data_IF_846257501695
#
_entry.id   IF_846257501695
#
_cell.length_a   1.000
_cell.length_b   1.000
_cell.length_c   1.000
_cell.angle_alpha   90.00
_cell.angle_beta   90.00
_cell.angle_gamma   90.00
#
_symmetry.space_group_name_H-M   'P 1'
#
loop_
_entity.id
_entity.type
_entity.pdbx_description
1 polymer ?
#
# COMPACT_ATOMS: atom_id res chain seq x y z
N UNK A 1 -2.70 -13.61 -16.47
CA UNK A 1 -3.15 -12.75 -15.08
C UNK A 1 -4.30 -12.03 -14.75
N UNK A 2 -5.17 -12.96 -14.32
CA UNK A 2 -6.86 -12.65 -14.07
C UNK A 2 -6.41 -11.93 -12.60
N UNK A 3 -6.93 -10.41 -13.20
CA UNK A 3 -6.81 -9.43 -12.27
C UNK A 3 -8.26 -9.91 -12.00
N UNK A 4 -8.84 -10.48 -11.00
CA UNK A 4 -10.08 -10.78 -10.20
C UNK A 4 -10.67 -9.04 -9.69
N UNK A 5 -11.23 -8.72 -11.07
CA UNK A 5 -12.22 -7.42 -11.06
C UNK A 5 -13.00 -7.56 -9.99
N UNK A 6 -12.39 -7.24 -8.77
CA UNK A 6 -13.42 -7.14 -6.90
C UNK A 6 -14.06 -5.92 -7.48
N UNK A 7 -15.39 -5.87 -7.53
CA UNK A 7 -16.31 -4.82 -8.00
C UNK A 7 -16.21 -3.80 -6.00
N UNK A 8 -16.69 -2.37 -6.75
CA UNK A 8 -17.21 -2.26 -5.60
C UNK A 8 -18.24 -2.69 -4.15
N UNK A 9 -18.31 -2.65 -3.08
CA UNK A 9 -18.92 -3.16 -2.18
C UNK A 9 -19.71 -2.39 -1.16
N UNK A 10 -20.46 -2.57 -0.40
CA UNK A 10 -20.54 -1.91 0.72
C UNK A 10 -19.66 -1.87 1.58
N UNK A 11 -19.72 -0.82 2.56
CA UNK A 11 -18.65 -1.06 3.44
C UNK A 11 -17.01 -0.28 3.03
N UNK A 12 -16.86 -0.42 1.45
CA UNK A 12 -15.84 0.09 1.38
C UNK A 12 -15.85 1.83 1.52
N UNK A 13 -14.60 1.87 1.49
CA UNK A 13 -13.89 3.36 1.89
C UNK A 13 -13.05 4.16 0.17
N UNK A 14 -13.84 4.94 -0.17
CA UNK A 14 -13.28 5.45 -1.55
C UNK A 14 -13.64 6.77 -1.35
N UNK A 15 -12.99 7.47 -2.63
CA UNK A 15 -12.99 9.15 -3.14
C UNK A 15 -14.07 9.04 -3.66
N UNK A 16 -14.95 9.93 -3.58
CA UNK A 16 -16.67 9.91 -4.14
C UNK A 16 -16.45 11.54 -4.43
N UNK A 17 -15.87 11.65 -6.08
CA UNK A 17 -15.17 13.10 -6.49
C UNK A 17 -14.18 13.22 -5.58
N UNK A 18 -14.23 14.65 -4.96
CA UNK A 18 -13.05 15.27 -4.55
C UNK A 18 -13.22 15.23 -2.86
N UNK A 19 -14.43 14.41 -2.55
CA UNK A 19 -14.41 13.74 -0.54
C UNK A 19 -14.25 12.72 -0.13
N UNK A 20 -13.59 11.97 0.72
CA UNK A 20 -13.36 10.91 1.09
C UNK A 20 -14.74 10.40 1.89
N UNK A 21 -15.28 9.06 1.60
CA UNK A 21 -16.52 8.43 2.02
C UNK A 21 -16.95 7.02 1.95
N UNK A 22 -17.50 6.52 2.67
CA UNK A 22 -18.31 5.13 3.09
C UNK A 22 -19.15 4.63 1.61
N UNK A 23 -19.14 3.63 1.51
CA UNK A 23 -19.81 2.94 0.21
C UNK A 23 -21.28 2.55 1.38
N UNK A 24 -22.38 2.92 1.42
CA UNK A 24 -23.67 2.54 2.25
C UNK A 24 -24.07 1.57 1.34
N UNK A 25 -24.35 1.68 0.49
CA UNK A 25 -25.41 0.62 -0.85
C UNK A 25 -25.74 1.04 -1.98
N UNK A 26 -25.79 0.41 -2.91
CA UNK A 26 -25.97 0.25 -4.46
C UNK A 26 -27.38 1.30 -4.64
N UNK A 27 -27.54 2.50 -5.15
CA UNK A 27 -28.82 2.69 -5.49
C UNK A 27 -29.03 2.48 -7.35
N UNK A 28 -28.80 2.17 -7.82
CA UNK A 28 -28.51 1.63 -9.35
C UNK A 28 -27.37 1.15 -9.56
N UNK A 29 -27.92 0.69 -11.55
CA UNK A 29 -26.33 0.17 -12.33
C UNK A 29 -24.98 0.92 -12.23
N UNK A 30 -25.41 2.59 -12.00
CA UNK A 30 -24.37 2.98 -12.10
C UNK A 30 -24.16 4.44 -11.16
N UNK A 31 -24.99 4.00 -9.89
CA UNK A 31 -24.46 4.96 -8.83
C UNK A 31 -24.39 3.95 -7.53
N UNK A 32 -24.10 4.81 -6.01
CA UNK A 32 -23.68 4.51 -4.78
C UNK A 32 -24.40 5.21 -3.78
N UNK A 33 -24.67 5.03 -3.07
CA UNK A 33 -25.46 6.30 -1.57
C UNK A 33 -23.88 5.70 -1.38
N UNK A 34 -23.64 7.22 -0.62
CA UNK A 34 -22.14 7.17 -0.11
C UNK A 34 -22.21 8.07 0.51
N UNK A 35 -21.93 7.79 2.00
CA UNK A 35 -21.45 8.55 3.98
C UNK A 35 -20.35 9.02 3.88
N UNK A 36 -20.55 10.79 3.96
CA UNK A 36 -18.78 11.30 3.88
C UNK A 36 -18.25 11.52 4.71
N UNK A 37 -16.91 11.29 5.56
CA UNK A 37 -16.20 11.24 6.64
C UNK A 37 -16.33 13.06 6.76
N UNK A 38 -16.31 13.52 8.29
CA UNK A 38 -16.37 14.45 8.81
C UNK A 38 -16.90 15.80 8.35
N UNK A 39 -18.24 15.43 7.55
CA UNK A 39 -19.64 16.12 7.45
C UNK A 39 -20.37 15.17 8.55
N UNK A 40 -21.39 16.15 8.94
CA UNK A 40 -22.27 15.72 10.21
C UNK A 40 -23.09 14.70 9.39
N UNK A 41 -22.63 13.19 9.08
CA UNK A 41 -23.44 12.18 8.43
C UNK A 41 -24.38 12.39 7.11
N UNK A 42 -23.77 12.98 6.54
CA UNK A 42 -23.71 13.68 5.30
C UNK A 42 -23.95 12.42 4.45
N UNK A 43 -25.01 12.22 3.77
CA UNK A 43 -25.77 11.19 3.01
C UNK A 43 -25.81 12.10 1.68
N UNK A 44 -24.57 11.43 0.69
CA UNK A 44 -24.69 11.73 -0.92
C UNK A 44 -25.49 10.53 -1.77
N UNK A 45 -25.15 10.73 -2.96
CA UNK A 45 -25.37 9.51 -3.90
C UNK A 45 -24.16 10.22 -4.80
N UNK A 46 -23.31 9.32 -5.71
CA UNK A 46 -22.17 9.50 -6.41
C UNK A 46 -22.59 8.20 -7.59
N UNK A 47 -21.99 8.45 -8.49
CA UNK A 47 -22.07 7.74 -10.02
C UNK A 47 -20.54 7.08 -9.56
N UNK A 48 -20.68 6.25 -10.45
CA UNK A 48 -19.81 5.01 -10.29
C UNK A 48 -17.99 5.19 -11.00
N UNK A 49 -18.25 6.39 -11.70
CA UNK A 49 -17.60 6.70 -12.47
C UNK A 49 -16.42 7.61 -11.88
N UNK A 50 -17.04 8.37 -10.97
CA UNK A 50 -16.28 9.49 -10.07
C UNK A 50 -16.01 8.63 -8.76
N UNK A 51 -15.92 7.09 -8.55
CA UNK A 51 -15.67 6.17 -7.65
C UNK A 51 -14.33 5.80 -7.52
N UNK A 52 -13.17 6.19 -6.90
CA UNK A 52 -12.15 5.22 -6.93
C UNK A 52 -11.72 5.02 -4.94
N UNK A 53 -11.15 3.63 -5.43
CA UNK A 53 -10.80 3.14 -3.57
C UNK A 53 -9.57 4.57 -3.16
N UNK A 54 -10.23 4.55 -1.79
CA UNK A 54 -9.42 5.51 -1.06
C UNK A 54 -8.35 4.50 -1.16
N UNK A 55 -6.94 5.42 -0.85
CA UNK A 55 -5.68 4.74 -0.09
C UNK A 55 -5.01 6.14 1.04
N UNK A 56 -4.90 5.34 1.96
CA UNK A 56 -3.91 6.25 2.41
C UNK A 56 -2.94 7.57 2.60
N UNK A 57 -2.32 7.71 1.54
CA UNK A 57 -1.13 8.40 0.94
C UNK A 57 -1.94 8.86 -0.21
N UNK A 58 -3.19 8.83 -0.83
CA UNK A 58 -3.57 9.46 -1.60
C UNK A 58 -3.72 10.86 -1.38
N UNK A 59 -3.94 12.28 -2.12
CA UNK A 59 -4.26 13.37 -1.91
C UNK A 59 -5.37 13.91 -3.01
N UNK A 60 -6.46 14.15 -2.59
CA UNK A 60 -7.18 15.44 -3.48
C UNK A 60 -7.11 17.27 -3.12
N UNK A 61 -6.66 17.76 -3.73
CA UNK A 61 -6.95 18.96 -3.13
C UNK A 61 -7.94 19.62 -2.92
N UNK A 62 -8.40 20.22 -1.85
CA UNK A 62 -9.79 20.89 -1.36
C UNK A 62 -10.35 22.04 -2.26
N UNK A 63 -11.72 21.22 -2.69
CA UNK A 63 -12.64 22.28 -3.68
C UNK A 63 -12.61 23.91 -3.08
N UNK A 64 -12.64 24.62 -4.26
CA UNK A 64 -12.83 25.54 -4.11
C UNK A 64 -14.20 26.39 -3.27
N UNK A 65 -14.04 26.91 -2.20
CA UNK A 65 -15.04 27.18 -2.05
C UNK A 65 -15.33 26.48 -0.41
N UNK A 66 -14.66 25.39 -0.62
CA UNK A 66 -14.87 24.87 0.80
C UNK A 66 -14.06 25.30 2.26
N UNK A 67 -14.67 25.24 3.43
CA UNK A 67 -13.68 25.19 4.25
C UNK A 67 -12.64 24.15 4.83
N UNK A 68 -11.40 24.46 4.42
CA UNK A 68 -10.07 23.28 4.44
C UNK A 68 -10.00 22.93 5.52
N UNK A 69 -10.21 23.18 7.02
CA UNK A 69 -10.92 22.59 8.15
C UNK A 69 -11.36 21.35 8.07
N UNK A 70 -12.84 21.74 7.71
CA UNK A 70 -13.54 20.53 7.54
C UNK A 70 -13.43 19.79 6.89
N UNK A 71 -12.96 19.83 5.54
CA UNK A 71 -12.21 18.96 4.32
C UNK A 71 -10.72 18.41 4.90
N UNK A 72 -9.89 19.10 5.50
CA UNK A 72 -8.42 18.38 6.33
C UNK A 72 -9.17 17.49 7.49
N UNK A 73 -9.86 17.57 8.12
CA UNK A 73 -10.45 16.71 9.53
C UNK A 73 -11.44 15.40 8.45
N UNK A 74 -12.30 15.72 7.42
CA UNK A 74 -12.69 14.51 6.69
C UNK A 74 -11.93 13.34 6.23
N UNK A 75 -10.35 14.08 5.41
CA UNK A 75 -9.58 13.19 4.93
C UNK A 75 -8.79 12.43 6.52
N UNK A 76 -8.56 13.29 7.46
CA UNK A 76 -8.14 12.74 8.75
C UNK A 76 -8.78 11.39 9.14
N UNK A 77 -10.17 11.82 9.38
CA UNK A 77 -11.07 11.20 9.57
C UNK A 77 -11.37 9.76 8.62
N UNK A 78 -11.10 9.56 7.39
CA UNK A 78 -11.60 8.26 6.52
C UNK A 78 -9.72 7.75 6.35
N UNK A 79 -8.48 8.28 6.76
CA UNK A 79 -6.97 7.92 7.32
C UNK A 79 -7.36 6.90 8.42
N UNK A 80 -7.27 7.31 9.52
CA UNK A 80 -7.76 6.50 10.22
C UNK A 80 -8.39 5.37 10.56
N UNK A 81 -9.69 5.79 9.59
CA UNK A 81 -10.15 4.51 9.59
C UNK A 81 -9.97 2.97 9.27
N UNK A 82 -9.34 3.60 7.71
CA UNK A 82 -9.04 2.56 6.69
C UNK A 82 -7.53 1.99 7.65
N UNK A 83 -6.66 2.68 8.40
CA UNK A 83 -5.99 2.32 9.06
C UNK A 83 -6.33 1.42 10.39
N UNK A 84 -7.17 1.56 11.21
CA UNK A 84 -7.98 0.92 12.08
C UNK A 84 -8.24 -0.32 11.77
N UNK A 85 -8.43 -0.49 10.62
CA UNK A 85 -8.88 -1.87 9.83
C UNK A 85 -7.59 -2.58 9.17
N UNK A 86 -6.27 -2.39 9.69
CA UNK A 86 -4.66 -2.45 9.08
C UNK A 86 -4.82 -2.92 8.01
N UNK A 87 -5.66 -2.32 7.10
CA UNK A 87 -5.79 -1.75 5.65
C UNK A 87 -4.76 -1.04 4.90
N UNK A 88 -3.98 -0.60 3.49
CA UNK A 88 -3.68 0.26 3.04
C UNK A 88 -4.77 1.26 2.02
N UNK A 89 -5.82 0.21 1.73
CA UNK A 89 -7.05 0.63 0.46
C UNK A 89 -8.57 0.46 1.29
N UNK A 90 -8.87 1.35 1.31
CA UNK A 90 -10.20 1.26 1.36
C UNK A 90 -11.52 0.58 0.62
N UNK A 91 -10.68 -0.24 -0.37
CA UNK A 91 -11.50 -1.14 -0.79
C UNK A 91 -11.15 -2.49 -1.43
N UNK A 92 -10.85 -2.98 -2.39
CA UNK A 92 -10.32 -4.49 -3.02
C UNK A 92 -10.43 -3.75 -4.69
N UNK A 93 -11.57 -3.10 -4.82
CA UNK A 93 -12.23 -2.78 -6.23
C UNK A 93 -11.72 -1.38 -6.56
N UNK A 94 -12.03 -0.96 -7.68
CA UNK A 94 -11.51 0.52 -8.06
C UNK A 94 -10.47 1.13 -7.78
N UNK A 95 -9.24 0.38 -7.47
CA UNK A 95 -7.77 0.84 -7.12
C UNK A 95 -7.14 1.67 -8.25
N UNK A 96 -7.27 1.41 -9.86
CA UNK A 96 -7.06 1.78 -10.78
C UNK A 96 -7.83 3.41 -10.56
N UNK A 97 -7.07 4.52 -10.75
CA UNK A 97 -7.73 5.81 -11.11
C UNK A 97 -7.88 5.58 -12.46
N UNK A 98 -8.93 6.88 -13.05
CA UNK A 98 -9.18 7.13 -14.58
C UNK A 98 -8.64 7.88 -14.62
N UNK A 99 -7.98 8.40 -15.86
CA UNK A 99 -7.65 10.17 -16.17
C UNK A 99 -8.62 11.44 -16.18
N UNK A 100 -9.48 10.91 -16.29
CA UNK A 100 -10.88 12.09 -16.10
C UNK A 100 -11.41 12.06 -14.86
N UNK A 101 -11.06 11.40 -13.89
CA UNK A 101 -11.17 11.50 -12.36
C UNK A 101 -9.58 12.31 -11.61
N UNK A 102 -8.69 12.14 -12.51
CA UNK A 102 -7.51 13.19 -12.27
C UNK A 102 -8.01 14.38 -12.82
N UNK A 103 -8.18 14.83 -14.07
CA UNK A 103 -8.71 15.93 -14.74
C UNK A 103 -9.66 16.75 -13.65
N UNK A 104 -10.42 15.93 -13.18
CA UNK A 104 -11.97 16.61 -12.80
C UNK A 104 -11.67 17.01 -11.41
N UNK A 105 -10.92 16.36 -10.22
CA UNK A 105 -10.44 16.58 -8.73
C UNK A 105 -9.00 16.45 -8.26
N UNK A 106 -7.82 16.60 -9.48
CA UNK A 106 -6.82 16.34 -9.03
C UNK A 106 -6.50 15.63 -7.75
N UNK A 107 -6.89 14.07 -8.00
CA UNK A 107 -6.28 13.03 -7.05
C UNK A 107 -4.91 12.88 -7.81
N UNK A 108 -4.17 13.25 -6.60
CA UNK A 108 -2.31 12.57 -6.88
C UNK A 108 -2.52 11.38 -6.12
N UNK A 109 -2.25 10.96 -6.58
CA UNK A 109 -1.88 9.20 -6.04
C UNK A 109 -0.11 8.99 -5.82
N UNK A 110 -0.24 9.06 -4.28
CA UNK A 110 1.61 8.89 -3.55
C UNK A 110 1.71 7.40 -4.23
N UNK A 111 2.46 7.78 -5.28
CA UNK A 111 3.02 6.14 -5.91
C UNK A 111 4.74 6.38 -4.91
N UNK A 112 3.96 4.71 -4.64
CA UNK A 112 4.90 4.12 -3.47
C UNK A 112 6.67 4.69 -3.83
N UNK A 113 7.31 5.38 -3.76
CA UNK A 113 8.71 5.07 -4.41
C UNK A 113 8.92 3.85 -3.49
N UNK A 114 8.77 2.48 -3.50
CA UNK A 114 9.33 1.33 -3.54
C UNK A 114 10.43 0.83 -3.86
N UNK A 115 11.11 1.98 -4.41
CA UNK A 115 12.72 1.75 -5.36
C UNK A 115 13.64 2.34 -4.01
N UNK A 116 13.62 3.25 -3.61
CA UNK A 116 14.74 4.37 -2.74
C UNK A 116 14.94 3.35 -1.39
N UNK A 117 14.38 2.75 -0.48
CA UNK A 117 14.95 1.83 0.83
C UNK A 117 15.43 0.56 1.08
N UNK A 118 15.41 0.03 -0.46
CA UNK A 118 16.57 -0.70 -0.85
C UNK A 118 17.88 -0.92 -1.37
N UNK A 119 17.93 0.65 -1.60
CA UNK A 119 19.70 0.81 -2.10
C UNK A 119 20.37 1.52 -1.16
N UNK A 120 20.12 1.32 0.03
CA UNK A 120 21.01 1.89 0.97
C UNK A 120 21.55 0.63 1.75
N UNK A 121 21.85 -0.16 1.44
CA UNK A 121 22.49 -1.62 1.84
C UNK A 121 23.89 -1.86 0.97
N UNK A 122 25.18 -1.48 1.35
CA UNK A 122 25.96 -1.19 0.76
C UNK A 122 26.47 -2.44 0.75
N UNK A 123 26.32 -3.21 -0.64
CA UNK A 123 26.51 -4.45 -0.98
C UNK A 123 28.45 -4.27 -0.80
N UNK A 124 28.62 -4.76 0.50
CA UNK A 124 30.20 -5.36 0.45
C UNK A 124 30.83 -6.18 -0.51
N UNK A 125 31.76 -5.44 -1.58
CA UNK A 125 32.25 -6.09 -2.59
C UNK A 125 33.26 -6.76 -2.13
N UNK A 126 33.16 -8.28 -2.12
CA UNK A 126 34.07 -9.20 -1.77
C UNK A 126 35.21 -9.32 -2.85
N UNK A 127 36.15 -8.40 -3.00
CA UNK A 127 37.47 -8.20 -3.83
C UNK A 127 37.67 -9.75 -3.49
N UNK A 128 37.79 -10.65 -4.75
CA UNK A 128 38.70 -11.70 -4.91
C UNK A 128 39.80 -11.12 -6.23
N UNK A 129 41.05 -11.49 -6.09
CA UNK A 129 41.88 -10.96 -6.77
C UNK A 129 43.16 -12.04 -6.24
N UNK A 130 44.52 -12.06 -7.15
CA UNK A 130 44.49 -13.88 -7.43
C UNK A 130 45.72 -13.98 -7.07
N UNK A 131 45.83 -15.47 -7.02
CA UNK A 131 46.89 -16.52 -7.69
C UNK A 131 48.06 -16.33 -6.67
N UNK A 132 48.88 -17.20 -5.74
CA UNK A 132 49.83 -17.76 -6.07
C UNK A 132 50.58 -19.42 -5.56
N UNK A 133 50.20 -20.36 -6.05
CA UNK A 133 50.66 -21.64 -5.88
C UNK A 133 51.99 -21.86 -4.79
N UNK A 134 52.34 -22.46 -3.93
CA UNK A 134 53.10 -23.05 -3.84
C UNK A 134 53.17 -24.00 -2.82
N UNK A 135 54.07 -25.49 -2.93
CA UNK A 135 53.62 -26.88 -2.79
C UNK A 135 53.91 -27.34 -1.44
N UNK A 136 53.13 -28.34 -1.31
CA UNK A 136 53.06 -29.76 -0.42
C UNK A 136 54.58 -30.29 -0.41
N UNK A 137 55.11 -30.53 0.85
CA UNK A 137 55.30 -31.91 1.26
C UNK A 137 54.68 -32.84 2.26
N UNK A 138 54.57 -34.06 1.92
CA UNK A 138 54.23 -35.30 2.87
C UNK A 138 54.67 -35.77 4.42
N UNK A 139 54.73 -37.07 4.21
CA UNK A 139 53.32 -37.64 5.04
C UNK A 139 54.43 -37.91 6.64
N UNK A 140 53.29 -39.38 7.16
CA UNK A 140 53.49 -40.17 8.44
C UNK A 140 53.79 -39.28 9.90
N UNK A 141 53.23 -39.44 10.96
CA UNK A 141 52.95 -41.20 11.04
C UNK A 141 52.01 -42.02 12.13
N UNK A 142 51.95 -42.79 12.38
CA UNK A 142 50.96 -43.83 12.66
C UNK A 142 50.97 -43.82 14.43
N UNK A 143 49.57 -44.17 15.24
CA UNK A 143 49.45 -45.16 16.47
C UNK A 143 49.79 -44.46 17.41
N UNK A 144 48.86 -44.42 18.48
CA UNK A 144 48.32 -45.66 19.27
C UNK A 144 47.25 -45.37 19.82
N UNK A 145 46.18 -46.33 19.96
CA UNK A 145 45.11 -45.97 21.50
C UNK A 145 45.84 -46.72 22.65
N UNK A 146 45.34 -46.47 23.95
CA UNK A 146 44.85 -47.66 24.80
C UNK A 146 43.74 -47.20 25.29
N UNK A 147 42.44 -47.99 25.89
CA UNK A 147 42.26 -48.70 26.64
C UNK A 147 41.26 -48.03 27.61
N UNK A 148 40.24 -48.04 27.76
CA UNK A 148 39.28 -47.97 28.58
C UNK A 148 40.26 -48.97 30.07
N UNK A 149 39.76 -48.91 31.29
CA UNK A 149 39.45 -49.80 32.35
C UNK A 149 38.23 -49.55 33.11
N UNK A 150 37.28 -49.78 33.36
CA UNK A 150 35.77 -50.15 34.06
C UNK A 150 36.42 -49.16 35.58
N UNK A 151 35.18 -48.80 36.25
CA UNK A 151 34.17 -49.54 36.73
C UNK A 151 33.34 -48.37 36.79
#
# INVERSE_FOLDING_TARGET
>A
MVRSRCGLRAGDVVWAGAYPGILVRKKNSNRWVVEFFGFSNEIGSEKNENIVAFHVWDHVPCPQGEAYFYYRDAIKEAREYVIGTNETWGSLGRRSVPPKFVENFGLKRAVLARETLQRAVPRVRAIRGPGRRVLAPAPTDRVLRPRNPRQ
#
